data_IF_551425055027
#
_entry.id   IF_551425055027
#
_cell.length_a   1.000
_cell.length_b   1.000
_cell.length_c   1.000
_cell.angle_alpha   90.00
_cell.angle_beta   90.00
_cell.angle_gamma   90.00
#
_symmetry.space_group_name_H-M   'P 1'
#
loop_
_entity.id
_entity.type
_entity.pdbx_description
1 polymer ?
#
# COMPACT_ATOMS: atom_id res chain seq x y z
N UNK A 1 14.71 18.17 -3.45
CA UNK A 1 13.87 17.34 -2.38
C UNK A 1 12.82 18.01 -1.68
N UNK A 2 11.27 17.78 -2.23
CA UNK A 2 10.64 18.73 -0.94
C UNK A 2 10.55 17.36 0.03
N UNK A 3 10.11 18.16 1.65
CA UNK A 3 9.53 16.88 2.36
C UNK A 3 8.09 17.55 3.38
N UNK A 4 6.97 16.61 3.43
CA UNK A 4 6.22 16.68 4.02
C UNK A 4 5.99 16.13 5.46
N UNK A 5 6.28 16.58 6.52
CA UNK A 5 6.40 15.68 7.86
C UNK A 5 4.59 16.17 8.48
N UNK A 6 4.78 14.65 9.41
CA UNK A 6 3.55 14.50 10.13
C UNK A 6 4.10 13.90 11.18
N UNK A 7 3.62 14.26 12.47
CA UNK A 7 3.73 13.15 13.86
C UNK A 7 3.03 12.60 14.07
N UNK A 8 1.66 12.97 14.10
CA UNK A 8 0.47 11.84 14.00
C UNK A 8 -0.19 11.33 12.44
N UNK A 9 -0.37 10.02 12.76
CA UNK A 9 -1.24 9.53 11.55
C UNK A 9 -2.01 10.75 10.50
N UNK A 10 -1.76 10.57 8.99
CA UNK A 10 -2.72 12.06 8.63
C UNK A 10 -4.25 11.14 8.49
N UNK A 11 -5.35 12.10 8.39
CA UNK A 11 -6.16 11.67 8.09
C UNK A 11 -6.79 11.55 7.07
N UNK A 12 -7.24 9.98 7.05
CA UNK A 12 -6.88 8.97 5.60
C UNK A 12 -8.92 9.41 4.61
N UNK A 13 -9.56 9.71 5.93
CA UNK A 13 -11.02 10.23 5.49
C UNK A 13 -10.80 11.66 4.54
N UNK A 14 -9.91 12.58 5.08
CA UNK A 14 -9.98 14.00 3.95
C UNK A 14 -8.87 13.93 3.32
N UNK A 15 -7.83 12.47 3.01
CA UNK A 15 -7.20 12.06 1.79
C UNK A 15 -7.46 11.37 0.86
N UNK A 16 -8.66 10.84 1.12
CA UNK A 16 -9.82 10.11 0.29
C UNK A 16 -11.18 11.25 -0.20
N UNK A 17 -11.17 12.14 0.42
CA UNK A 17 -12.11 13.86 0.31
C UNK A 17 -10.97 14.03 -1.00
N UNK A 18 -10.01 14.35 -0.85
CA UNK A 18 -9.14 14.80 -1.27
C UNK A 18 -9.12 13.88 -3.14
N UNK A 19 -8.35 12.52 -2.99
CA UNK A 19 -8.49 12.26 -4.16
C UNK A 19 -10.01 11.75 -4.66
N UNK A 20 -10.64 11.67 -4.52
CA UNK A 20 -12.33 11.92 -5.22
C UNK A 20 -12.79 13.82 -5.51
N UNK A 21 -11.90 14.43 -5.23
CA UNK A 21 -12.15 15.76 -5.80
C UNK A 21 -11.00 15.88 -7.17
N UNK A 22 -9.50 15.37 -7.01
CA UNK A 22 -8.84 15.62 -7.61
C UNK A 22 -9.38 14.23 -8.80
N UNK A 23 -9.89 13.58 -8.81
CA UNK A 23 -10.63 12.47 -10.04
C UNK A 23 -11.80 13.24 -10.91
N UNK A 24 -12.07 14.49 -10.29
CA UNK A 24 -13.41 14.81 -11.57
C UNK A 24 -12.06 15.42 -12.52
N UNK A 25 -12.64 15.37 -13.95
CA UNK A 25 -12.32 15.88 -15.35
C UNK A 25 -11.99 17.73 -15.42
N UNK A 26 -12.33 18.17 -14.50
CA UNK A 26 -12.53 19.59 -14.45
C UNK A 26 -11.48 20.30 -13.70
N UNK A 27 -10.96 18.65 -12.46
CA UNK A 27 -9.82 19.46 -11.69
C UNK A 27 -8.14 18.39 -12.02
N UNK A 28 -8.24 17.44 -13.14
CA UNK A 28 -7.69 16.95 -13.58
C UNK A 28 -7.12 17.91 -14.50
N UNK A 29 -5.76 18.64 -13.87
CA UNK A 29 -4.71 18.94 -14.63
C UNK A 29 -4.67 18.16 -16.29
N UNK A 30 -4.73 19.23 -17.13
CA UNK A 30 -4.83 18.94 -19.00
C UNK A 30 -3.78 18.34 -18.98
N UNK A 31 -3.28 17.62 -18.37
CA UNK A 31 -1.67 16.79 -18.57
C UNK A 31 -1.74 15.68 -19.45
N UNK A 32 -0.67 15.64 -20.25
CA UNK A 32 -0.38 14.54 -20.59
C UNK A 32 0.35 13.14 -19.15
N UNK A 33 -0.01 12.09 -19.27
CA UNK A 33 0.81 11.37 -18.52
C UNK A 33 2.09 11.69 -17.70
N UNK A 34 2.15 11.52 -16.51
CA UNK A 34 3.52 12.05 -16.09
C UNK A 34 4.59 10.85 -16.05
N UNK A 35 5.63 12.16 -16.98
CA UNK A 35 7.13 11.37 -17.52
C UNK A 35 7.80 11.39 -16.63
N UNK A 36 7.80 12.17 -15.39
CA UNK A 36 8.37 12.05 -14.08
C UNK A 36 7.27 11.85 -12.76
N UNK A 37 8.16 11.24 -11.73
CA UNK A 37 7.44 11.29 -10.28
C UNK A 37 8.01 12.82 -10.03
N UNK A 38 7.46 13.32 -8.91
CA UNK A 38 8.10 14.50 -8.08
C UNK A 38 8.79 13.65 -7.05
N UNK A 39 9.46 14.79 -6.97
CA UNK A 39 11.08 14.52 -5.60
C UNK A 39 10.56 15.29 -4.44
N UNK A 40 9.72 14.22 -4.08
CA UNK A 40 9.08 14.88 -2.79
C UNK A 40 8.81 13.22 -1.84
N UNK A 41 9.38 13.84 -0.52
CA UNK A 41 8.71 12.27 0.48
C UNK A 41 7.53 13.03 2.21
N UNK A 42 7.29 11.96 2.09
CA UNK A 42 6.18 12.20 3.24
C UNK A 42 7.03 11.34 4.13
N UNK A 43 7.16 12.03 5.15
CA UNK A 43 7.60 11.61 6.94
C UNK A 43 6.44 11.55 7.84
N UNK A 44 6.49 10.66 8.81
CA UNK A 44 5.87 10.54 9.86
C UNK A 44 7.21 9.63 10.94
N UNK A 45 7.15 10.94 11.62
CA UNK A 45 7.81 10.60 12.82
C UNK A 45 7.49 9.92 14.55
N UNK A 46 8.38 9.32 14.90
CA UNK A 46 7.54 9.20 16.64
C UNK A 46 6.43 7.78 16.36
N UNK A 47 6.33 6.60 15.70
CA UNK A 47 5.47 6.42 15.49
C UNK A 47 5.92 5.23 16.38
N UNK A 48 4.36 5.00 17.59
CA UNK A 48 4.23 4.19 18.23
C UNK A 48 2.76 2.94 17.80
N UNK A 49 3.05 1.80 18.67
CA UNK A 49 2.56 0.48 18.27
C UNK A 49 1.06 1.18 18.97
N UNK A 50 0.06 1.28 18.10
CA UNK A 50 -1.14 0.79 18.50
C UNK A 50 -1.89 -0.61 19.19
N UNK A 51 -2.16 -0.81 19.91
CA UNK A 51 -2.12 -2.44 20.74
C UNK A 51 -3.36 -2.58 20.69
N UNK A 52 -4.25 -1.98 20.44
CA UNK A 52 -5.76 -2.40 20.14
C UNK A 52 -5.67 -2.77 18.50
N UNK A 53 -5.31 -1.93 17.95
CA UNK A 53 -4.91 -2.30 15.73
C UNK A 53 -3.96 -3.49 15.88
N UNK A 54 -3.29 -3.65 16.47
CA UNK A 54 -2.38 -4.85 16.65
C UNK A 54 -3.01 -5.83 17.12
N UNK A 55 -3.64 -5.92 18.41
CA UNK A 55 -4.43 -7.30 18.82
C UNK A 55 -5.46 -7.25 17.53
N UNK A 56 -6.50 -6.48 17.13
CA UNK A 56 -7.40 -6.52 16.18
C UNK A 56 -6.61 -7.25 14.95
N UNK A 57 -5.40 -6.92 14.31
CA UNK A 57 -4.95 -7.31 13.01
C UNK A 57 -4.41 -8.54 13.37
N UNK A 58 -4.18 -9.19 14.41
CA UNK A 58 -3.77 -10.08 14.81
C UNK A 58 -4.43 -11.41 14.90
N UNK A 59 -5.89 -10.88 15.11
CA UNK A 59 -7.31 -11.74 15.12
C UNK A 59 -8.34 -11.73 13.86
N UNK A 60 -7.41 -11.15 13.26
CA UNK A 60 -8.26 -10.94 11.74
C UNK A 60 -7.23 -11.84 10.59
N UNK A 61 -6.18 -12.04 10.86
CA UNK A 61 -5.03 -12.56 10.11
C UNK A 61 -4.62 -13.71 10.84
N UNK A 62 -5.21 -14.12 11.77
CA UNK A 62 -4.85 -15.31 12.57
C UNK A 62 -3.87 -15.45 12.87
N UNK A 63 -2.51 -14.52 13.31
CA UNK A 63 -1.71 -14.39 13.70
C UNK A 63 -1.61 -15.17 15.40
N UNK A 64 -0.16 -15.10 15.41
CA UNK A 64 0.16 -15.11 16.85
C UNK A 64 0.79 -13.32 17.22
N UNK A 65 0.27 -13.28 18.92
CA UNK A 65 0.81 -11.83 19.10
C UNK A 65 2.29 -12.68 20.14
N UNK A 66 3.34 -11.46 20.01
CA UNK A 66 4.31 -12.14 20.50
C UNK A 66 5.11 -10.39 20.51
N UNK A 67 5.84 -10.17 21.53
CA UNK A 67 7.13 -9.07 21.42
C UNK A 67 7.24 -8.48 20.49
N UNK A 68 7.77 -8.81 19.25
CA UNK A 68 7.30 -8.38 17.74
C UNK A 68 6.49 -8.17 17.17
N UNK A 69 6.41 -7.13 16.55
CA UNK A 69 5.03 -6.72 15.11
C UNK A 69 5.76 -8.14 14.41
N UNK A 70 4.09 -8.37 13.36
CA UNK A 70 4.16 -8.89 12.41
C UNK A 70 4.42 -8.23 11.71
N UNK A 71 5.34 -9.24 10.58
CA UNK A 71 6.41 -8.38 9.86
C UNK A 71 5.28 -7.32 8.47
N UNK A 72 4.11 -7.78 8.00
CA UNK A 72 3.38 -6.20 7.69
C UNK A 72 2.42 -5.38 8.13
N UNK A 73 2.66 -5.85 9.28
CA UNK A 73 1.95 -4.69 10.84
C UNK A 73 2.32 -3.45 10.09
N UNK A 74 3.43 -2.68 9.92
CA UNK A 74 4.50 -1.56 9.69
C UNK A 74 3.65 -0.77 8.62
N UNK A 75 3.06 -1.54 7.29
CA UNK A 75 2.25 -1.39 6.10
C UNK A 75 0.95 -0.47 6.74
N UNK A 76 -0.06 -0.79 7.72
CA UNK A 76 -1.23 -0.23 8.11
C UNK A 76 -0.22 1.20 8.77
N UNK A 77 0.86 1.73 9.61
CA UNK A 77 1.22 2.93 9.55
C UNK A 77 1.63 3.38 8.41
N UNK A 78 1.74 3.11 7.34
CA UNK A 78 2.37 3.67 6.54
C UNK A 78 1.57 4.27 5.56
N UNK A 79 0.23 3.34 5.65
CA UNK A 79 -0.65 3.15 4.77
C UNK A 79 -0.98 5.30 4.76
N UNK A 80 -1.26 5.78 5.57
CA UNK A 80 -1.58 7.51 5.49
C UNK A 80 -0.58 8.18 4.89
N UNK A 81 0.73 8.04 5.45
CA UNK A 81 1.59 8.79 4.61
C UNK A 81 1.50 8.43 3.16
N UNK A 82 1.34 7.29 2.62
CA UNK A 82 1.17 6.98 1.24
C UNK A 82 0.45 7.36 0.45
N UNK A 83 -0.65 7.54 1.63
CA UNK A 83 -1.74 7.96 0.52
C UNK A 83 -1.90 9.64 0.82
N UNK A 84 -1.29 10.04 1.61
CA UNK A 84 -0.66 11.70 1.44
C UNK A 84 -0.10 12.16 -0.03
N UNK A 85 0.82 11.01 -0.27
CA UNK A 85 2.12 11.02 -1.45
C UNK A 85 0.96 10.78 -2.80
N UNK A 86 0.30 9.67 -2.58
CA UNK A 86 -0.15 9.37 -3.65
C UNK A 86 -1.64 10.46 -4.35
N UNK A 87 -2.17 11.52 -3.06
CA UNK A 87 -2.74 12.54 -3.47
C UNK A 87 -2.60 13.43 -3.15
N UNK A 88 -1.18 13.72 -3.42
CA UNK A 88 -0.53 15.77 -3.25
C UNK A 88 -1.07 16.01 -5.05
N UNK A 89 -1.04 17.01 -5.43
CA UNK A 89 -0.93 17.72 -6.49
C UNK A 89 -0.05 17.31 -7.90
N UNK A 90 1.19 17.32 -6.88
CA UNK A 90 2.79 17.25 -7.47
C UNK A 90 3.17 15.58 -8.22
N UNK A 91 1.93 14.74 -7.44
CA UNK A 91 2.20 13.29 -8.19
C UNK A 91 1.94 12.78 -9.21
N UNK A 92 0.94 14.18 -9.75
CA UNK A 92 0.81 13.59 -11.10
C UNK A 92 0.06 12.48 -11.76
N UNK A 93 -0.27 11.73 -10.81
CA UNK A 93 -1.32 10.60 -11.48
C UNK A 93 -2.43 10.76 -10.48
N UNK A 94 -3.84 10.46 -10.78
CA UNK A 94 -5.05 9.88 -10.22
C UNK A 94 -5.28 9.13 -9.16
N UNK A 95 -5.06 8.83 -7.69
CA UNK A 95 -4.72 7.90 -6.68
C UNK A 95 -5.74 7.25 -6.80
N UNK A 96 -7.16 7.67 -6.82
CA UNK A 96 -8.48 6.77 -7.45
C UNK A 96 -7.87 5.93 -8.44
N UNK A 97 -8.08 4.78 -8.60
CA UNK A 97 -7.99 3.78 -9.79
C UNK A 97 -6.57 3.20 -9.91
N UNK A 98 -5.75 3.33 -9.21
CA UNK A 98 -4.41 2.74 -9.33
C UNK A 98 -4.84 1.37 -8.27
N UNK A 99 -3.98 0.75 -9.14
CA UNK A 99 -3.51 -1.00 -8.88
C UNK A 99 -3.12 -1.56 -7.96
N UNK A 100 -2.70 -1.59 -6.74
CA UNK A 100 -1.68 -2.08 -6.18
C UNK A 100 -1.03 -3.44 -7.03
N UNK A 101 -0.30 -4.11 -7.39
CA UNK A 101 -0.08 -5.68 -8.35
C UNK A 101 1.19 -6.10 -7.39
N UNK A 102 1.79 -5.47 -6.85
CA UNK A 102 3.27 -5.97 -6.41
C UNK A 102 3.91 -5.53 -5.16
N UNK A 103 3.79 -6.16 -3.84
CA UNK A 103 4.32 -5.89 -2.83
C UNK A 103 5.98 -6.59 -2.60
N UNK A 104 6.64 -6.03 -2.24
CA UNK A 104 7.88 -6.55 -1.67
C UNK A 104 8.45 -5.96 -0.34
N UNK A 105 8.86 -6.96 0.57
CA UNK A 105 9.49 -6.43 1.81
C UNK A 105 10.29 -7.32 2.13
N UNK A 106 11.26 -6.21 2.60
CA UNK A 106 12.96 -6.38 3.55
C UNK A 106 12.56 -5.91 5.02
N UNK A 107 12.31 -7.34 5.70
CA UNK A 107 12.72 -6.78 7.13
C UNK A 107 14.25 -7.33 7.48
N UNK A 108 15.03 -5.63 7.89
CA UNK A 108 16.68 -6.15 8.54
C UNK A 108 16.61 -6.86 9.59
N UNK A 109 15.72 -6.27 10.59
CA UNK A 109 15.11 -7.14 12.02
C UNK A 109 13.76 -6.94 12.23
N UNK A 110 13.05 -7.84 13.20
CA UNK A 110 11.98 -7.41 13.90
C UNK A 110 12.20 -5.90 14.37
N UNK A 111 10.58 -5.53 14.32
CA UNK A 111 10.10 -4.56 15.18
C UNK A 111 9.56 -4.81 16.35
N UNK A 112 9.78 -4.21 17.67
CA UNK A 112 9.39 -4.47 18.68
C UNK A 112 7.75 -4.19 18.86
N UNK A 113 6.89 -3.89 19.72
CA UNK A 113 6.28 -3.94 20.10
C UNK A 113 5.99 -2.39 20.92
N UNK A 114 7.28 -2.45 21.69
CA UNK A 114 6.95 -1.39 22.80
C UNK A 114 8.34 -0.09 21.74
N UNK A 115 8.35 -0.37 20.77
CA UNK A 115 10.09 0.42 19.72
C UNK A 115 8.94 1.40 19.31
N UNK A 116 9.94 3.12 19.04
CA UNK A 116 9.35 4.15 18.48
C UNK A 116 10.47 3.96 17.38
N UNK A 117 9.70 4.59 15.75
CA UNK A 117 9.97 4.33 14.83
C UNK A 117 9.25 5.57 14.17
N UNK A 118 10.29 6.07 12.90
CA UNK A 118 9.78 6.89 12.12
C UNK A 118 9.66 6.16 10.62
N UNK A 119 8.60 6.82 9.68
CA UNK A 119 8.23 6.45 8.21
C UNK A 119 8.60 7.33 7.60
N UNK A 120 9.14 7.14 6.15
CA UNK A 120 10.19 7.61 5.17
C UNK A 120 9.23 7.07 4.22
N UNK A 121 8.14 7.89 3.30
CA UNK A 121 7.82 7.68 1.96
C UNK A 121 7.99 8.08 0.91
N UNK A 122 8.76 7.82 -0.50
CA UNK A 122 9.20 8.68 -1.50
C UNK A 122 8.70 7.40 -2.86
N UNK A 123 8.03 8.44 -3.75
CA UNK A 123 8.08 7.53 -5.14
C UNK A 123 9.89 7.39 -5.59
N UNK A 124 9.86 6.15 -5.67
CA UNK A 124 10.93 5.16 -6.20
C UNK A 124 11.34 4.87 -7.70
N UNK A 125 10.64 4.50 -8.49
CA UNK A 125 10.39 4.06 -9.73
C UNK A 125 9.24 4.43 -10.10
N UNK A 126 9.01 5.00 -12.37
CA UNK A 126 8.33 5.06 -13.17
C UNK A 126 8.63 4.38 -14.03
N UNK A 127 7.83 3.37 -14.86
CA UNK A 127 8.36 2.14 -15.92
C UNK A 127 7.07 1.87 -16.92
N UNK A 128 6.96 2.20 -17.73
CA UNK A 128 6.08 1.52 -19.04
C UNK A 128 6.03 -0.09 -18.68
N UNK A 129 4.55 -0.24 -18.97
CA UNK A 129 4.35 -1.43 -19.05
C UNK A 129 2.65 -1.91 -19.67
N UNK A 130 2.53 -2.78 -20.24
CA UNK A 130 1.50 -3.46 -21.65
C UNK A 130 0.02 -2.83 -21.25
N UNK A 131 -0.36 -2.48 -20.08
CA UNK A 131 -1.34 -1.76 -19.79
C UNK A 131 -1.44 -0.57 -19.16
N UNK A 132 -0.15 0.10 -19.02
CA UNK A 132 0.04 1.40 -18.47
C UNK A 132 1.04 1.89 -18.14
N UNK A 133 1.07 2.40 -16.63
CA UNK A 133 2.57 2.51 -15.70
C UNK A 133 2.80 1.94 -15.02
N UNK A 134 3.66 1.56 -14.69
CA UNK A 134 4.10 0.88 -12.83
C UNK A 134 4.79 2.21 -11.99
N UNK A 135 4.46 2.53 -11.22
CA UNK A 135 4.82 3.18 -10.19
C UNK A 135 5.17 2.75 -9.14
N UNK A 136 6.17 3.05 -8.51
CA UNK A 136 7.13 2.31 -6.96
C UNK A 136 7.07 3.29 -6.35
N UNK A 137 6.48 2.58 -5.17
CA UNK A 137 6.49 4.10 -3.86
C UNK A 137 7.29 3.01 -2.90
N UNK A 138 8.61 3.58 -2.59
CA UNK A 138 9.61 2.76 -1.21
C UNK A 138 8.86 3.77 -0.04
N UNK A 139 8.77 3.09 1.26
CA UNK A 139 8.35 3.27 2.61
C UNK A 139 9.64 2.41 3.22
N UNK A 140 10.35 2.85 4.49
CA UNK A 140 11.38 2.33 4.62
C UNK A 140 11.33 2.91 6.11
N UNK A 141 10.82 2.25 7.24
CA UNK A 141 11.03 2.54 8.21
C UNK A 141 12.44 2.89 8.87
N UNK A 142 12.75 3.45 10.07
CA UNK A 142 13.73 3.43 11.14
C UNK A 142 13.70 3.61 12.08
N UNK A 143 15.03 3.00 12.91
CA UNK A 143 14.76 3.43 14.61
C UNK A 143 16.23 3.79 14.97
N UNK A 144 16.25 4.46 15.69
CA UNK A 144 17.61 5.93 15.76
C UNK A 144 18.09 5.84 14.99
N UNK A 145 17.93 6.12 13.60
CA UNK A 145 18.60 6.31 11.90
C UNK A 145 18.71 5.29 11.21
N UNK A 146 18.76 4.24 12.00
CA UNK A 146 19.00 2.83 11.58
C UNK A 146 17.59 2.07 10.41
N UNK A 147 18.07 1.48 9.50
CA UNK A 147 16.78 1.38 8.40
C UNK A 147 16.88 -0.16 8.83
N UNK A 148 15.52 -0.76 9.78
CA UNK A 148 15.19 -1.58 9.79
C UNK A 148 14.46 -2.60 9.50
N UNK A 149 12.96 -2.23 8.65
CA UNK A 149 12.26 -2.51 7.45
C UNK A 149 11.82 -1.71 6.60
N UNK A 150 11.49 -2.50 5.40
CA UNK A 150 11.17 -1.69 4.25
C UNK A 150 10.22 -2.28 3.11
N UNK A 151 9.51 -1.63 2.41
CA UNK A 151 8.68 -2.29 1.44
C UNK A 151 8.75 -1.27 0.53
N UNK A 152 8.49 -1.71 -0.79
CA UNK A 152 8.08 -1.39 -2.06
C UNK A 152 6.79 -1.86 -2.21
N UNK A 153 5.84 -0.29 -2.72
CA UNK A 153 4.61 -1.17 -3.45
C UNK A 153 4.29 -0.95 -4.94
N UNK A 154 4.15 -1.37 -5.25
CA UNK A 154 3.77 -1.47 -7.08
C UNK A 154 2.56 -1.23 -7.44
N UNK A 155 2.32 0.02 -8.08
CA UNK A 155 0.80 0.49 -8.60
C UNK A 155 0.99 0.43 -9.61
N UNK A 156 -0.32 -0.21 -10.54
CA UNK A 156 -0.61 0.16 -11.98
C UNK A 156 -1.46 0.89 -12.21
N UNK A 157 -0.80 2.26 -12.69
CA UNK A 157 -2.12 3.61 -13.86
C UNK A 157 -2.21 2.84 -14.70
N UNK A 158 -3.36 2.34 -15.32
CA UNK A 158 -4.20 2.37 -15.87
C UNK A 158 -4.62 3.43 -17.17
N UNK A 159 -4.78 2.66 -18.38
CA UNK A 159 -5.73 3.97 -19.70
C UNK A 159 -4.58 5.31 -20.06
N UNK A 160 -3.24 4.72 -20.14
CA UNK A 160 -1.92 5.65 -20.80
C UNK A 160 -1.48 4.45 -21.47
N UNK A 161 -0.85 5.29 -22.34
CA UNK A 161 -0.04 4.71 -23.35
C UNK A 161 1.19 4.21 -22.92
N UNK A 162 0.70 2.45 -22.91
CA UNK A 162 2.11 1.48 -22.72
C UNK A 162 3.18 1.47 -23.53
N UNK A 163 3.95 0.76 -22.96
CA UNK A 163 5.69 0.33 -23.87
C UNK A 163 6.02 -0.73 -24.05
N UNK A 164 7.29 -0.94 -24.61
CA UNK A 164 7.66 -2.35 -24.52
C UNK A 164 8.12 -2.81 -23.20
N UNK A 165 8.28 -4.17 -22.68
CA UNK A 165 7.87 -4.37 -21.21
C UNK A 165 9.31 -4.55 -21.17
N UNK A 166 9.41 -4.21 -19.66
CA UNK A 166 10.37 -4.68 -19.08
C UNK A 166 9.70 -5.56 -17.83
N UNK A 167 9.69 -6.83 -18.07
CA UNK A 167 8.99 -7.80 -16.85
C UNK A 167 9.91 -8.79 -16.39
N UNK A 168 10.31 -8.56 -15.37
CA UNK A 168 10.89 -10.01 -14.53
C UNK A 168 9.68 -10.67 -13.46
N UNK A 169 9.02 -12.03 -13.93
CA UNK A 169 8.07 -12.38 -12.95
C UNK A 169 8.52 -12.31 -11.84
N UNK A 170 8.51 -12.13 -10.17
CA UNK A 170 8.96 -12.72 -9.12
C UNK A 170 9.32 -13.92 -8.19
N UNK A 171 8.88 -14.68 -9.36
CA UNK A 171 9.10 -16.23 -9.52
C UNK A 171 9.24 -16.98 -10.38
N UNK A 172 10.06 -15.89 -11.64
CA UNK A 172 10.82 -16.59 -12.35
C UNK A 172 11.98 -17.39 -11.88
N UNK A 173 11.97 -18.60 -12.05
CA UNK A 173 13.23 -19.90 -11.53
C UNK A 173 12.91 -20.16 -9.77
N UNK A 174 11.52 -19.82 -9.68
CA UNK A 174 11.03 -20.82 -8.65
C UNK A 174 10.05 -21.68 -8.22
N UNK A 175 10.57 -23.02 -8.43
CA UNK A 175 9.85 -24.07 -8.83
C UNK A 175 8.31 -24.29 -7.49
N UNK A 176 7.61 -24.67 -7.83
CA UNK A 176 6.46 -24.48 -6.91
C UNK A 176 6.67 -25.66 -5.89
N UNK A 177 6.49 -25.37 -4.85
CA UNK A 177 6.21 -26.43 -3.91
C UNK A 177 5.10 -27.71 -4.01
N UNK A 178 5.66 -28.80 -3.75
CA UNK A 178 4.28 -29.96 -4.10
C UNK A 178 3.07 -29.56 -3.06
N UNK A 179 2.47 -30.36 -3.37
CA UNK A 179 1.24 -30.31 -2.80
C UNK A 179 0.41 -29.04 -2.89
N UNK A 180 -1.41 -29.20 -2.80
CA UNK A 180 -2.06 -27.91 -2.55
C UNK A 180 -2.70 -27.39 -1.37
N UNK A 181 -2.16 -26.54 -1.28
CA UNK A 181 -2.88 -25.18 -0.41
C UNK A 181 -4.17 -24.79 -0.49
N UNK A 182 -5.43 -24.71 0.13
CA UNK A 182 -6.46 -24.19 0.54
C UNK A 182 -7.05 -23.07 1.00
N UNK A 183 -6.87 -21.86 0.79
CA UNK A 183 -7.30 -20.46 1.64
C UNK A 183 -8.58 -20.73 1.42
N UNK A 184 -9.26 -20.57 3.15
CA UNK A 184 -10.73 -19.61 2.83
C UNK A 184 -10.63 -18.08 2.47
N UNK A 185 -11.49 -17.41 1.84
CA UNK A 185 -11.34 -16.43 1.80
C UNK A 185 -12.99 -15.72 2.67
N UNK A 186 -12.88 -15.36 3.45
CA UNK A 186 -14.98 -15.09 4.24
C UNK A 186 -14.97 -13.58 2.90
N UNK A 187 -16.18 -13.31 2.28
CA UNK A 187 -16.34 -12.08 1.72
C UNK A 187 -16.29 -10.59 2.76
N UNK A 188 -16.23 -10.65 3.91
CA UNK A 188 -16.33 -9.59 5.16
C UNK A 188 -14.55 -9.36 5.55
N UNK A 189 -13.86 -9.99 5.03
CA UNK A 189 -12.74 -10.29 5.11
C UNK A 189 -12.04 -8.30 4.44
N UNK A 190 -12.26 -8.04 3.50
CA UNK A 190 -12.16 -6.95 2.72
C UNK A 190 -12.21 -5.47 3.48
N UNK A 191 -13.83 -5.64 4.33
CA UNK A 191 -14.22 -4.95 4.98
C UNK A 191 -13.06 -5.12 6.85
N UNK A 192 -13.13 -6.01 7.10
CA UNK A 192 -12.51 -6.21 8.37
C UNK A 192 -11.26 -5.99 8.50
N UNK A 193 -10.07 -5.61 7.33
CA UNK A 193 -9.22 -5.27 6.82
C UNK A 193 -9.02 -3.85 6.65
N UNK A 194 -10.16 -3.08 6.09
CA UNK A 194 -10.13 -1.99 5.80
C UNK A 194 -10.44 -1.21 7.15
N UNK A 195 -11.00 -1.72 8.00
CA UNK A 195 -11.26 -1.51 9.71
C UNK A 195 -10.18 -1.50 10.03
N UNK A 196 -9.17 -1.99 10.17
CA UNK A 196 -7.81 -1.80 11.35
C UNK A 196 -6.67 -1.17 10.42
N UNK A 197 -6.36 -1.41 9.29
CA UNK A 197 -5.77 -0.47 7.92
C UNK A 197 -6.27 0.80 7.56
N UNK A 198 -7.50 1.45 8.14
CA UNK A 198 -7.88 2.53 7.14
C UNK A 198 -8.09 2.33 5.45
N UNK A 199 -7.70 1.38 5.23
CA UNK A 199 -7.44 1.51 3.44
C UNK A 199 -9.08 1.29 3.39
N UNK A 200 -9.93 2.07 3.19
CA UNK A 200 -11.07 2.23 3.07
C UNK A 200 -11.47 2.02 1.12
N UNK A 201 -10.66 2.01 0.39
CA UNK A 201 -11.24 1.75 -1.29
C UNK A 201 -12.09 0.85 -1.51
N UNK A 202 -13.04 1.80 -2.40
CA UNK A 202 -14.24 1.24 -2.59
C UNK A 202 -13.79 -0.23 -3.14
N UNK A 203 -13.09 -0.30 -3.74
CA UNK A 203 -12.97 -2.16 -4.96
C UNK A 203 -13.14 -3.34 -3.64
N UNK A 204 -12.58 -2.88 -2.53
CA UNK A 204 -12.84 -3.72 -1.61
C UNK A 204 -13.90 -3.95 -0.59
N UNK A 205 -14.90 -2.98 -0.54
CA UNK A 205 -15.44 -3.05 0.43
C UNK A 205 -16.97 -3.63 0.12
N UNK A 206 -17.64 -3.39 -1.11
CA UNK A 206 -18.80 -4.10 -2.05
C UNK A 206 -19.18 -4.31 -3.40
N UNK A 207 -19.93 -5.26 -3.63
CA UNK A 207 -19.85 -5.13 -5.08
C UNK A 207 -20.18 -4.38 -6.20
N UNK A 208 -21.30 -3.17 -5.15
CA UNK A 208 -21.52 -2.04 -6.34
C UNK A 208 -20.04 -1.55 -6.01
N UNK A 209 -19.57 -0.81 -5.13
CA UNK A 209 -18.03 -0.02 -5.43
C UNK A 209 -17.26 -0.58 -6.17
N UNK A 210 -16.91 -1.97 -6.02
CA UNK A 210 -16.21 -2.54 -6.90
C UNK A 210 -16.14 -2.68 -8.73
N UNK A 211 -17.57 -3.01 -8.76
CA UNK A 211 -17.94 -2.61 -10.43
C UNK A 211 -17.59 -1.19 -11.24
N UNK A 212 -17.93 -0.32 -10.10
CA UNK A 212 -17.59 1.49 -10.79
C UNK A 212 -16.07 1.36 -11.05
N UNK A 213 -15.06 -0.17 -10.92
CA UNK A 213 -13.66 0.45 -11.12
C UNK A 213 -13.60 -1.39 -12.31
N UNK A 214 -14.79 -1.67 -12.41
CA UNK A 214 -14.34 -2.43 -13.60
C UNK A 214 -14.25 -4.08 -13.02
N UNK A 215 -14.51 -4.39 -11.45
CA UNK A 215 -14.16 -5.75 -11.00
C UNK A 215 -16.12 -6.15 -10.71
N UNK A 216 -16.27 -7.40 -10.85
CA UNK A 216 -17.46 -8.25 -10.92
C UNK A 216 -17.93 -8.28 -9.85
N UNK A 217 -17.05 -8.31 -8.68
CA UNK A 217 -17.33 -8.26 -6.94
C UNK A 217 -16.22 -7.59 -6.25
N UNK A 218 -16.28 -7.36 -4.87
CA UNK A 218 -15.27 -6.97 -3.90
C UNK A 218 -14.10 -7.72 -3.99
N UNK A 219 -12.49 -7.22 -4.16
CA UNK A 219 -11.37 -7.92 -3.85
C UNK A 219 -10.68 -7.94 -2.79
N UNK A 220 -9.82 -8.98 -2.51
CA UNK A 220 -9.29 -9.13 -1.19
C UNK A 220 -8.37 -7.56 -1.01
N UNK A 221 -7.71 -7.24 -0.34
CA UNK A 221 -6.59 -6.31 0.02
C UNK A 221 -5.36 -6.85 -0.25
N UNK A 222 -4.10 -5.85 -1.21
CA UNK A 222 -3.24 -7.10 -1.61
C UNK A 222 -2.28 -7.66 -0.40
N UNK A 223 -2.20 -6.62 0.45
CA UNK A 223 -1.39 -6.49 1.99
C UNK A 223 -1.95 -7.20 3.21
N UNK A 224 -3.26 -7.68 2.87
CA UNK A 224 -4.37 -8.41 3.93
C UNK A 224 -4.20 -9.67 4.23
N UNK A 225 -3.13 -10.34 3.40
CA UNK A 225 -2.77 -11.66 3.68
C UNK A 225 -1.41 -11.73 3.97
N UNK A 226 -0.99 -11.67 5.09
CA UNK A 226 0.53 -12.19 5.85
C UNK A 226 -0.25 -13.84 5.38
N UNK A 227 0.56 -14.94 4.77
CA UNK A 227 0.17 -15.90 5.01
C UNK A 227 0.60 -16.39 6.58
N UNK A 228 -0.09 -16.25 7.39
CA UNK A 228 0.40 -16.92 8.44
C UNK A 228 0.20 -18.27 8.87
N UNK A 229 0.27 -19.02 8.13
CA UNK A 229 0.53 -20.45 7.99
C UNK A 229 0.66 -20.80 6.53
N UNK A 230 1.82 -21.58 5.95
CA UNK A 230 2.12 -22.31 5.60
C UNK A 230 2.14 -23.80 6.75
N UNK A 231 1.23 -24.30 6.99
CA UNK A 231 1.51 -25.56 7.23
C UNK A 231 1.48 -26.45 6.22
#
# INVERSE_FOLDING_TARGET
MDVITYTAAPSTTRLYGRAVGGSLPRLRGSGRPADRLPDLQVRRLGVRTDLDQLATYVRITDGLLADRLPALFPHLAAFGPQLALLTDRRFGFAAMGLVHVQHRLTQHRPLLVGETYDLTVSPAGLRPYRRGQLIDIQTDATVHGETVWQETMTLLARGIAGGDVVDSSPLDGVDAPAGTVRWSVPAHTGRAYAAVSGDRNPIHLSRLTARTFGFPRAIAHGCGRQPARCR
#
